data_IF_737790731725
#
_entry.id   IF_737790731725
#
_cell.length_a   1.000
_cell.length_b   1.000
_cell.length_c   1.000
_cell.angle_alpha   90.00
_cell.angle_beta   90.00
_cell.angle_gamma   90.00
#
_symmetry.space_group_name_H-M   'P 1'
#
loop_
_entity.id
_entity.type
_entity.pdbx_description
1 polymer ?
#
# COMPACT_ATOMS: atom_id res chain seq x y z
N UNK A 1 8.13 -12.66 53.28
CA UNK A 1 7.21 -12.26 54.28
C UNK A 1 8.24 -11.02 54.57
N UNK A 2 7.95 -9.91 53.29
CA UNK A 2 6.42 -8.97 52.46
C UNK A 2 7.62 -8.64 51.54
N UNK A 3 6.46 -8.91 50.36
CA UNK A 3 6.51 -7.91 49.11
C UNK A 3 7.31 -7.37 48.28
N UNK A 4 7.52 -8.22 47.00
CA UNK A 4 6.76 -8.03 45.96
C UNK A 4 7.44 -6.61 45.37
N UNK A 5 8.19 -6.71 44.25
CA UNK A 5 7.99 -6.15 43.07
C UNK A 5 8.36 -4.74 43.13
N UNK A 6 9.89 -4.68 42.77
CA UNK A 6 10.19 -2.96 42.24
C UNK A 6 10.48 -3.72 41.42
N UNK A 7 9.22 -4.27 39.82
CA UNK A 7 9.10 -4.09 38.76
C UNK A 7 8.56 -2.58 38.19
N UNK A 8 8.65 -1.47 38.89
CA UNK A 8 8.18 -0.28 38.66
C UNK A 8 9.47 0.45 37.53
N UNK A 9 8.41 0.94 36.52
CA UNK A 9 9.13 1.83 35.41
C UNK A 9 9.98 1.27 34.07
N UNK A 10 9.27 0.06 33.88
CA UNK A 10 9.51 -0.27 32.36
C UNK A 10 8.68 -0.06 31.19
N UNK A 11 8.14 1.15 31.55
CA UNK A 11 7.53 2.16 31.00
C UNK A 11 7.85 3.92 30.95
N UNK A 12 8.89 4.01 31.08
CA UNK A 12 9.34 5.31 30.49
C UNK A 12 9.15 5.72 29.01
N UNK A 13 8.22 5.52 28.17
CA UNK A 13 8.04 6.96 27.18
C UNK A 13 8.61 6.45 25.68
N UNK A 14 8.06 5.22 25.19
CA UNK A 14 7.93 5.17 23.74
C UNK A 14 7.24 6.44 23.12
N UNK A 15 8.00 7.48 22.91
CA UNK A 15 7.36 8.79 22.44
C UNK A 15 6.14 8.35 21.15
N UNK A 16 5.10 8.62 21.42
CA UNK A 16 4.02 8.15 19.91
C UNK A 16 4.31 9.67 19.70
N UNK A 17 5.59 9.42 18.48
CA UNK A 17 5.58 10.16 17.57
C UNK A 17 4.42 10.42 16.62
N UNK A 18 3.59 10.77 16.73
CA UNK A 18 1.86 10.63 15.90
C UNK A 18 2.57 10.87 14.77
N UNK A 19 1.34 10.62 13.93
CA UNK A 19 1.25 10.33 12.66
C UNK A 19 1.73 12.06 11.77
N UNK A 20 1.29 13.00 12.84
CA UNK A 20 2.25 14.60 12.27
C UNK A 20 3.26 14.60 12.78
N UNK A 21 4.37 13.97 13.52
CA UNK A 21 5.61 13.99 13.60
C UNK A 21 5.88 13.48 12.48
N UNK A 22 5.63 12.05 12.15
CA UNK A 22 6.25 11.50 10.46
C UNK A 22 5.81 11.86 9.19
N UNK A 23 4.70 12.87 9.10
CA UNK A 23 4.61 13.77 7.80
C UNK A 23 5.32 14.93 7.85
N UNK A 24 6.21 15.55 8.94
CA UNK A 24 6.96 16.56 9.51
C UNK A 24 8.37 16.16 8.88
N UNK A 25 8.86 15.10 8.52
CA UNK A 25 9.78 15.07 7.71
C UNK A 25 9.36 14.96 6.41
N UNK A 26 10.38 16.27 5.29
CA UNK A 26 10.16 16.72 3.80
C UNK A 26 10.26 16.06 3.18
N UNK A 27 11.05 14.95 3.22
CA UNK A 27 11.25 13.80 1.95
C UNK A 27 10.22 12.64 2.13
N UNK A 28 9.98 12.25 3.25
CA UNK A 28 8.06 11.45 3.66
C UNK A 28 7.05 12.17 3.25
N UNK A 29 7.00 13.30 3.56
CA UNK A 29 5.90 14.14 2.83
C UNK A 29 5.64 14.17 1.37
N UNK A 30 7.03 14.46 0.70
CA UNK A 30 7.07 14.23 -0.91
C UNK A 30 6.69 13.00 -1.36
N UNK A 31 6.81 12.13 -0.75
CA UNK A 31 6.73 10.36 -1.32
C UNK A 31 5.39 10.58 -1.24
N UNK A 32 4.92 10.22 0.23
CA UNK A 32 3.64 10.22 0.72
C UNK A 32 2.69 11.08 -0.24
N UNK A 33 2.51 12.25 -0.22
CA UNK A 33 1.68 13.02 -1.47
C UNK A 33 2.29 12.73 -2.88
N UNK A 34 3.53 12.40 -3.39
CA UNK A 34 3.23 12.05 -4.28
C UNK A 34 2.44 10.52 -4.78
N UNK A 35 3.02 9.42 -3.91
CA UNK A 35 1.81 7.96 -3.81
C UNK A 35 0.73 8.52 -3.76
N UNK A 36 0.00 9.05 -3.01
CA UNK A 36 -1.29 9.70 -2.85
C UNK A 36 -2.03 9.94 -4.33
N UNK A 37 -1.47 10.73 -5.11
CA UNK A 37 -1.31 11.38 -6.15
C UNK A 37 -1.44 10.04 -7.24
N UNK A 38 -0.37 9.46 -7.30
CA UNK A 38 -0.19 8.32 -8.54
C UNK A 38 -1.84 7.11 -8.09
N UNK A 39 -1.48 7.06 -6.61
CA UNK A 39 -2.72 6.06 -6.47
C UNK A 39 -4.16 6.56 -7.17
N UNK A 40 -4.29 8.05 -6.84
CA UNK A 40 -5.43 8.87 -7.28
C UNK A 40 -5.98 8.27 -9.08
N UNK A 41 -4.67 8.97 -9.31
CA UNK A 41 -4.66 8.32 -10.97
C UNK A 41 -4.79 7.06 -11.59
N UNK A 42 -3.99 6.51 -10.78
CA UNK A 42 -4.20 4.68 -10.95
C UNK A 42 -5.59 4.12 -11.09
N UNK A 43 -6.63 4.80 -9.84
CA UNK A 43 -8.02 4.42 -9.81
C UNK A 43 -8.75 4.97 -10.91
N UNK A 44 -8.33 6.64 -11.60
CA UNK A 44 -9.08 7.31 -11.96
C UNK A 44 -8.84 6.33 -13.55
N UNK A 45 -7.62 5.95 -14.09
CA UNK A 45 -7.18 5.19 -15.34
C UNK A 45 -8.10 3.93 -15.42
N UNK A 46 -7.84 2.88 -14.32
CA UNK A 46 -8.39 1.61 -14.39
C UNK A 46 -10.17 2.26 -14.71
N UNK A 47 -10.90 3.03 -13.88
CA UNK A 47 -12.37 3.38 -13.85
C UNK A 47 -12.49 3.80 -16.03
N UNK A 48 -11.19 4.41 -16.29
CA UNK A 48 -11.57 5.40 -17.33
C UNK A 48 -11.62 4.08 -18.58
N UNK A 49 -10.20 3.57 -17.96
CA UNK A 49 -10.19 2.43 -19.56
C UNK A 49 -11.26 1.06 -19.16
N UNK A 50 -11.89 0.86 -18.17
CA UNK A 50 -13.41 -0.05 -17.75
C UNK A 50 -14.36 0.63 -18.34
N UNK A 51 -14.38 1.65 -18.69
CA UNK A 51 -15.31 2.91 -19.58
C UNK A 51 -15.36 2.95 -21.02
N UNK A 52 -14.15 2.97 -21.33
CA UNK A 52 -13.34 2.84 -22.81
C UNK A 52 -13.78 1.57 -23.68
N UNK A 53 -13.52 0.38 -22.59
CA UNK A 53 -13.49 -1.10 -22.86
C UNK A 53 -15.25 -1.57 -23.14
N UNK A 54 -16.21 -0.87 -22.22
CA UNK A 54 -17.64 -0.94 -22.77
C UNK A 54 -17.76 -0.37 -23.74
N UNK A 55 -17.42 1.20 -24.08
CA UNK A 55 -17.81 2.12 -24.99
C UNK A 55 -17.89 1.41 -26.73
N UNK A 56 -16.29 0.81 -26.55
CA UNK A 56 -15.70 -0.17 -27.57
C UNK A 56 -16.56 -1.73 -28.11
N UNK A 57 -16.64 -2.14 -26.65
CA UNK A 57 -17.55 -3.87 -27.33
C UNK A 57 -18.79 -3.79 -26.47
N UNK A 58 -19.48 -2.85 -26.40
CA UNK A 58 -21.04 -2.96 -25.80
C UNK A 58 -21.29 -4.13 -25.29
N UNK A 59 -20.29 -4.70 -24.43
CA UNK A 59 -20.51 -5.99 -23.43
C UNK A 59 -19.35 -5.86 -22.57
N UNK A 60 -20.29 -5.78 -21.13
CA UNK A 60 -19.78 -6.43 -20.20
C UNK A 60 -18.86 -7.67 -19.64
N UNK A 61 -18.76 -8.57 -20.56
CA UNK A 61 -17.63 -9.50 -20.13
C UNK A 61 -16.99 -9.45 -20.39
N UNK A 62 -16.42 -8.87 -21.96
CA UNK A 62 -14.88 -8.16 -22.26
C UNK A 62 -14.15 -7.20 -21.12
N UNK A 63 -15.21 -6.74 -20.24
CA UNK A 63 -14.62 -5.75 -19.47
C UNK A 63 -13.95 -6.87 -18.49
N UNK A 64 -14.94 -7.71 -17.82
CA UNK A 64 -14.36 -8.52 -16.92
C UNK A 64 -13.21 -9.50 -17.29
N UNK A 65 -13.14 -9.81 -18.10
CA UNK A 65 -12.39 -10.92 -19.31
C UNK A 65 -10.54 -9.52 -19.19
N UNK A 66 -10.97 -8.33 -19.92
CA UNK A 66 -9.90 -7.55 -19.53
C UNK A 66 -9.20 -7.10 -17.90
N UNK A 67 -10.24 -6.95 -16.81
CA UNK A 67 -9.87 -6.63 -15.44
C UNK A 67 -9.12 -8.00 -14.78
N UNK A 68 -9.65 -9.14 -15.59
CA UNK A 68 -8.80 -10.67 -14.99
C UNK A 68 -7.64 -10.42 -15.28
N UNK A 69 -7.36 -9.93 -16.69
CA UNK A 69 -6.03 -10.72 -17.28
C UNK A 69 -4.78 -9.45 -16.80
N UNK A 70 -5.64 -7.98 -16.01
CA UNK A 70 -4.55 -7.22 -15.75
C UNK A 70 -4.20 -7.53 -14.12
N UNK A 71 -4.78 -8.55 -13.79
CA UNK A 71 -4.77 -8.79 -12.13
C UNK A 71 -3.58 -9.46 -12.24
N UNK A 72 -3.95 -11.18 -13.20
CA UNK A 72 -3.07 -12.17 -13.43
C UNK A 72 -1.62 -12.04 -13.18
N UNK A 73 -0.64 -11.29 -14.17
CA UNK A 73 0.38 -10.70 -13.75
C UNK A 73 0.66 -10.30 -12.37
N UNK A 74 -0.42 -9.61 -11.90
CA UNK A 74 0.21 -8.66 -10.34
C UNK A 74 0.22 -10.68 -9.37
N UNK A 75 -1.06 -11.28 -9.41
CA UNK A 75 -1.01 -12.44 -8.69
C UNK A 75 0.17 -13.11 -8.64
N UNK A 76 0.27 -13.68 -9.61
CA UNK A 76 1.91 -14.26 -10.47
C UNK A 76 2.87 -13.55 -9.61
N UNK A 77 3.28 -12.55 -9.86
CA UNK A 77 4.44 -12.18 -9.23
C UNK A 77 4.67 -11.53 -7.83
N UNK A 78 3.52 -11.18 -7.63
CA UNK A 78 3.14 -10.92 -6.12
C UNK A 78 4.43 -11.67 -5.07
N UNK A 79 4.10 -13.64 -5.15
CA UNK A 79 4.66 -14.12 -4.51
C UNK A 79 6.09 -14.46 -5.34
N UNK A 80 6.55 -14.34 -6.11
CA UNK A 80 7.98 -14.37 -6.57
C UNK A 80 8.73 -12.95 -6.09
N UNK A 81 8.07 -11.62 -5.92
CA UNK A 81 8.50 -10.54 -6.06
C UNK A 81 8.73 -10.45 -4.48
N UNK A 82 8.21 -10.77 -3.72
CA UNK A 82 8.47 -11.28 -1.56
C UNK A 82 9.63 -11.82 -1.77
N UNK A 83 9.22 -12.98 -2.31
CA UNK A 83 10.84 -13.76 -2.15
C UNK A 83 11.96 -13.04 -2.90
N UNK A 84 12.09 -12.57 -3.34
CA UNK A 84 12.78 -11.93 -4.42
C UNK A 84 14.05 -10.48 -3.68
N UNK A 85 12.76 -9.79 -2.99
CA UNK A 85 12.80 -8.65 -2.67
C UNK A 85 13.60 -8.93 -0.74
N UNK A 86 13.11 -9.75 -0.40
CA UNK A 86 13.60 -10.37 1.20
C UNK A 86 15.59 -10.56 1.62
N UNK A 87 15.67 -11.15 -0.03
CA UNK A 87 17.15 -11.19 -0.08
C UNK A 87 18.01 -9.85 -0.73
N UNK A 88 17.43 -8.52 -0.64
CA UNK A 88 18.16 -7.37 -1.20
C UNK A 88 18.08 -6.79 0.29
N UNK A 89 17.80 -7.51 1.09
CA UNK A 89 18.18 -6.67 2.50
C UNK A 89 19.24 -6.65 2.99
N UNK A 90 20.29 -6.45 2.61
CA UNK A 90 21.74 -5.73 3.39
C UNK A 90 22.03 -4.84 3.16
#
# INVERSE_FOLDING_TARGET
MTEVVTVESTEEQAEVKGFRAVLGHRDFSRLWSGQLVSNIGTAISSLALMFYAYHLTGSAMAMAILAIVQTIPVVIFAGFVGVYVDQWNR
#
